data_IF_455140386077
#
_entry.id   IF_455140386077
#
_cell.length_a   1.000
_cell.length_b   1.000
_cell.length_c   1.000
_cell.angle_alpha   90.00
_cell.angle_beta   90.00
_cell.angle_gamma   90.00
#
_symmetry.space_group_name_H-M   'P 1'
#
loop_
_entity.id
_entity.type
_entity.pdbx_description
1 polymer ?
#
# COMPACT_ATOMS: atom_id res chain seq x y z
N UNK A 1 16.33 7.36 12.43
CA UNK A 1 15.26 6.23 12.41
C UNK A 1 15.36 4.85 12.19
N UNK A 2 15.58 4.17 13.33
CA UNK A 2 15.86 2.95 13.61
C UNK A 2 14.96 2.07 12.71
N UNK A 3 14.83 1.17 11.75
CA UNK A 3 13.95 0.32 10.74
C UNK A 3 13.14 -0.70 11.75
N UNK A 4 11.70 -0.30 11.64
CA UNK A 4 11.41 -2.07 12.55
C UNK A 4 11.71 -3.02 11.91
N UNK A 5 11.36 -4.42 13.23
CA UNK A 5 11.87 -5.25 12.62
C UNK A 5 11.18 -6.32 11.56
N UNK A 6 10.84 -7.07 10.94
CA UNK A 6 10.16 -7.94 10.29
C UNK A 6 8.57 -7.76 10.69
N UNK A 7 8.01 -7.24 9.50
CA UNK A 7 6.33 -6.68 9.92
C UNK A 7 5.45 -7.36 8.70
N UNK A 8 4.39 -7.48 9.32
CA UNK A 8 3.49 -8.01 8.41
C UNK A 8 2.05 -6.98 8.72
N UNK A 9 1.39 -6.05 7.66
CA UNK A 9 0.59 -5.28 7.86
C UNK A 9 -1.01 -5.87 7.62
N UNK A 10 -1.41 -5.76 7.81
CA UNK A 10 -2.86 -6.58 7.59
C UNK A 10 -4.07 -5.26 7.61
N UNK A 11 -4.64 -4.92 6.28
CA UNK A 11 -5.51 -3.93 6.14
C UNK A 11 -7.11 -4.33 6.15
N UNK A 12 -7.75 -4.83 7.19
CA UNK A 12 -9.29 -5.14 6.51
C UNK A 12 -9.71 -4.13 5.87
N UNK A 13 -10.37 -4.52 5.03
CA UNK A 13 -10.80 -3.64 3.44
C UNK A 13 -10.10 -3.09 3.02
N UNK A 14 -8.91 -3.82 2.36
CA UNK A 14 -7.74 -3.56 1.86
C UNK A 14 -8.18 -3.35 0.51
N UNK A 15 -9.50 -3.56 0.30
CA UNK A 15 -9.89 -3.04 -1.49
C UNK A 15 -11.18 -1.67 -1.56
N UNK A 16 -10.97 -1.31 -0.21
CA UNK A 16 -11.97 0.21 -0.29
C UNK A 16 -11.28 1.30 -0.62
N UNK A 17 -11.91 2.42 -0.85
CA UNK A 17 -11.22 3.71 -1.42
C UNK A 17 -9.63 4.32 -0.60
N UNK A 18 -10.03 4.46 0.96
CA UNK A 18 -8.90 4.69 1.56
C UNK A 18 -8.02 4.38 1.16
N UNK A 19 -7.47 2.62 1.40
CA UNK A 19 -6.80 1.80 1.26
C UNK A 19 -6.01 2.32 -0.25
N UNK A 20 -6.49 2.51 -1.07
CA UNK A 20 -6.29 2.57 -2.62
C UNK A 20 -5.59 4.18 -2.68
N UNK A 21 -6.49 4.86 -1.85
CA UNK A 21 -6.09 6.70 -2.23
C UNK A 21 -4.63 7.32 -1.24
N UNK A 22 -4.72 6.99 -0.35
CA UNK A 22 -4.22 6.90 1.02
C UNK A 22 -2.65 5.63 1.32
N UNK A 23 -3.20 5.02 1.78
CA UNK A 23 -2.62 3.97 2.81
C UNK A 23 -1.58 3.11 1.72
N UNK A 24 -1.43 2.73 0.48
CA UNK A 24 -1.28 2.13 -0.27
C UNK A 24 0.17 3.16 -1.06
N UNK A 25 -0.67 4.20 -1.43
CA UNK A 25 0.72 5.27 -1.92
C UNK A 25 1.91 5.95 -1.09
N UNK A 26 1.13 5.91 0.69
CA UNK A 26 2.05 6.45 1.03
C UNK A 26 2.70 5.32 1.47
N UNK A 27 2.60 3.75 1.67
CA UNK A 27 3.69 2.73 1.86
C UNK A 27 4.40 2.81 0.87
N UNK A 28 3.81 2.98 -0.22
CA UNK A 28 5.32 3.08 -1.85
C UNK A 28 6.08 4.22 -0.99
N UNK A 29 5.69 5.48 -0.62
CA UNK A 29 6.32 6.46 -0.31
C UNK A 29 7.58 6.32 0.41
N UNK A 30 6.98 5.50 1.91
CA UNK A 30 7.62 4.86 3.34
C UNK A 30 8.69 3.94 2.36
N UNK A 31 8.55 3.42 1.11
CA UNK A 31 9.23 2.54 0.38
C UNK A 31 10.30 3.05 -0.29
N UNK A 32 10.20 4.30 -0.75
CA UNK A 32 11.15 5.06 -1.82
C UNK A 32 11.89 5.68 -0.91
N UNK A 33 11.48 5.94 0.40
CA UNK A 33 12.76 6.13 0.97
C UNK A 33 13.12 5.73 2.28
N UNK A 34 13.41 4.36 1.71
CA UNK A 34 13.78 3.89 2.61
C UNK A 34 13.68 3.73 3.68
N UNK A 35 12.12 3.59 4.38
CA UNK A 35 11.59 3.63 5.51
C UNK A 35 11.06 2.57 6.23
N UNK A 36 10.44 1.46 5.29
CA UNK A 36 10.13 0.20 5.79
C UNK A 36 10.89 -0.67 6.21
N UNK A 37 10.62 -1.96 6.60
CA UNK A 37 11.29 -2.88 6.80
C UNK A 37 11.48 -3.57 6.35
N UNK A 38 13.07 -4.14 6.19
CA UNK A 38 13.51 -5.13 5.22
C UNK A 38 12.79 -6.18 4.79
N UNK A 39 12.09 -6.82 5.70
CA UNK A 39 11.22 -7.85 5.25
C UNK A 39 9.84 -7.52 5.44
N UNK A 40 9.11 -6.75 4.83
CA UNK A 40 7.85 -6.25 5.09
C UNK A 40 6.95 -7.05 3.61
N UNK A 41 5.48 -7.64 4.54
CA UNK A 41 4.43 -7.88 3.84
C UNK A 41 2.89 -7.09 3.99
N UNK A 42 2.37 -6.87 2.86
CA UNK A 42 1.19 -6.32 3.32
C UNK A 42 -0.08 -7.29 2.58
N UNK A 43 -0.95 -7.61 3.78
CA UNK A 43 -1.96 -8.74 3.57
C UNK A 43 -2.86 -7.87 3.30
N UNK A 44 -4.04 -8.07 2.41
CA UNK A 44 -5.14 -7.36 2.74
C UNK A 44 -5.93 -8.08 2.69
N UNK A 45 -7.61 -7.81 3.54
CA UNK A 45 -8.31 -8.78 3.95
C UNK A 45 -9.71 -7.88 3.36
N UNK A 46 -10.57 -8.34 2.90
CA UNK A 46 -12.28 -8.34 2.23
C UNK A 46 -12.96 -9.10 2.02
N UNK A 47 -14.20 -8.48 1.77
CA UNK A 47 -15.48 -9.24 1.43
C UNK A 47 -15.93 -10.20 0.20
N UNK A 48 -15.28 -9.61 -0.96
CA UNK A 48 -15.61 -9.95 -2.20
C UNK A 48 -14.70 -10.99 -2.67
N UNK A 49 -14.89 -11.64 -3.72
CA UNK A 49 -13.78 -12.15 -4.93
C UNK A 49 -13.06 -11.47 -5.57
N UNK A 50 -11.80 -11.54 -5.03
CA UNK A 50 -10.86 -11.03 -5.72
C UNK A 50 -9.30 -11.61 -5.74
N UNK A 51 -8.37 -12.02 -6.71
CA UNK A 51 -7.57 -12.02 -6.58
C UNK A 51 -6.24 -11.85 -6.47
N UNK A 52 -5.28 -12.31 -5.69
CA UNK A 52 -4.05 -11.45 -5.54
C UNK A 52 -3.25 -10.16 -6.69
N UNK A 53 -3.92 -10.64 -7.40
CA UNK A 53 -3.25 -10.07 -9.10
C UNK A 53 -4.28 -9.32 -9.18
N UNK A 54 -5.59 -9.35 -9.48
CA UNK A 54 -6.28 -8.38 -9.61
C UNK A 54 -6.24 -7.11 -8.12
N UNK A 55 -6.08 -7.28 -7.33
CA UNK A 55 -5.46 -6.52 -6.04
C UNK A 55 -4.11 -5.78 -6.07
N UNK A 56 -3.05 -6.54 -6.57
CA UNK A 56 -1.59 -5.73 -6.69
C UNK A 56 -2.13 -4.88 -8.32
N UNK A 57 -2.70 -5.22 -9.47
CA UNK A 57 -3.15 -4.23 -10.52
C UNK A 57 -3.92 -3.26 -10.01
N UNK A 58 -4.81 -3.38 -9.22
CA UNK A 58 -5.61 -2.33 -8.80
C UNK A 58 -4.68 -1.03 -7.79
N UNK A 59 -4.18 -1.57 -6.77
CA UNK A 59 -2.82 -0.73 -6.24
C UNK A 59 -2.26 -0.28 -6.88
N UNK A 60 -1.13 -0.51 -7.99
CA UNK A 60 -0.35 -0.44 -8.88
C UNK A 60 -1.10 0.78 -9.50
N UNK A 61 -2.33 0.97 -10.25
CA UNK A 61 -2.65 2.04 -11.01
C UNK A 61 -2.98 3.26 -9.80
N UNK A 62 -3.62 2.82 -8.63
CA UNK A 62 -3.67 3.82 -7.31
C UNK A 62 -2.29 4.60 -7.53
N UNK A 63 -1.37 3.55 -6.84
CA UNK A 63 -0.04 4.27 -6.72
C UNK A 63 0.40 5.10 -7.76
N UNK A 64 0.30 4.83 -8.91
CA UNK A 64 0.38 6.16 -10.42
C UNK A 64 -0.49 7.10 -10.24
N UNK A 65 -1.61 6.95 -9.94
CA UNK A 65 -2.63 8.13 -9.77
C UNK A 65 -2.64 8.30 -8.56
N UNK A 66 -2.23 8.61 -7.33
CA UNK A 66 -2.42 9.34 -6.23
C UNK A 66 -1.14 9.69 -5.45
N UNK A 67 0.03 9.21 -6.53
CA UNK A 67 1.49 9.66 -5.92
C UNK A 67 1.68 10.99 -6.68
N UNK A 68 1.35 10.79 -8.01
CA UNK A 68 1.82 12.46 -8.84
C UNK A 68 0.80 13.37 -8.44
N UNK A 69 -0.23 13.37 -7.47
CA UNK A 69 -1.01 14.49 -7.13
C UNK A 69 -0.59 14.71 -5.69
N UNK A 70 0.41 14.36 -5.11
CA UNK A 70 1.10 14.70 -3.97
C UNK A 70 2.00 15.74 -3.83
N UNK A 71 2.90 15.69 -5.04
CA UNK A 71 3.64 16.53 -5.24
C UNK A 71 3.45 18.26 -5.32
N UNK A 72 2.25 18.53 -5.77
CA UNK A 72 1.42 19.65 -5.94
C UNK A 72 1.07 20.28 -4.45
N UNK A 73 1.12 19.85 -3.81
CA UNK A 73 0.34 20.34 -2.27
C UNK A 73 1.77 20.94 -1.72
#
# INVERSE_FOLDING_TARGET
MEKPGNLILVIFGATGDLTSRKLVPSLFSLMNQDLLPEKFVLLGVGRGEMTSADFRDKMAAAIGKYTEDREQD
#
